data_IF_422086426163
#
_entry.id   IF_422086426163
#
_cell.length_a   1.000
_cell.length_b   1.000
_cell.length_c   1.000
_cell.angle_alpha   90.00
_cell.angle_beta   90.00
_cell.angle_gamma   90.00
#
_symmetry.space_group_name_H-M   'P 1'
#
loop_
_entity.id
_entity.type
_entity.pdbx_description
1 polymer ?
#
# COMPACT_ATOMS: atom_id res chain seq x y z
N UNK A 1 -55.94 -6.82 49.42
CA UNK A 1 -55.49 -6.02 48.23
C UNK A 1 -53.87 -5.35 48.29
N UNK A 2 -53.00 -6.38 48.14
CA UNK A 2 -51.72 -5.84 48.03
C UNK A 2 -50.43 -6.76 47.40
N UNK A 3 -50.83 -6.92 46.46
CA UNK A 3 -49.77 -7.81 45.51
C UNK A 3 -49.45 -6.97 44.08
N UNK A 4 -50.12 -5.85 43.95
CA UNK A 4 -49.30 -5.12 42.83
C UNK A 4 -47.79 -4.01 43.08
N UNK A 5 -47.60 -3.67 43.79
CA UNK A 5 -46.65 -2.98 44.18
C UNK A 5 -44.94 -3.85 44.58
N UNK A 6 -45.03 -5.28 44.83
CA UNK A 6 -43.67 -5.84 44.74
C UNK A 6 -43.12 -6.30 43.64
N UNK A 7 -44.29 -6.48 42.46
CA UNK A 7 -43.68 -6.87 41.15
C UNK A 7 -43.20 -5.54 40.42
N UNK A 8 -43.66 -4.27 40.20
CA UNK A 8 -43.67 -3.32 40.45
C UNK A 8 -41.70 -2.84 40.56
N UNK A 9 -41.31 -3.02 41.50
CA UNK A 9 -40.10 -3.04 42.41
C UNK A 9 -39.07 -3.74 41.69
N UNK A 10 -39.49 -5.18 41.71
CA UNK A 10 -38.75 -5.70 41.19
C UNK A 10 -38.48 -5.48 39.29
N UNK A 11 -39.21 -5.38 38.85
CA UNK A 11 -38.71 -4.49 37.49
C UNK A 11 -38.05 -3.28 37.39
N UNK A 12 -38.14 -2.13 38.18
CA UNK A 12 -37.81 -0.95 38.41
C UNK A 12 -35.98 -1.59 38.45
N UNK A 13 -35.96 -2.64 39.67
CA UNK A 13 -34.29 -3.10 40.36
C UNK A 13 -33.56 -3.98 39.30
N UNK A 14 -34.54 -4.54 38.81
CA UNK A 14 -34.35 -5.31 37.05
C UNK A 14 -33.78 -4.25 35.82
N UNK A 15 -34.09 -3.06 35.30
CA UNK A 15 -34.34 -2.43 34.49
C UNK A 15 -32.79 -1.83 35.09
N UNK A 16 -32.76 -1.01 36.45
CA UNK A 16 -31.71 -0.56 36.45
C UNK A 16 -30.01 -1.06 37.10
N UNK A 17 -30.14 -2.33 37.02
CA UNK A 17 -29.16 -3.28 37.38
C UNK A 17 -28.77 -3.62 35.71
N UNK A 18 -29.75 -3.80 34.67
CA UNK A 18 -29.17 -3.67 33.53
C UNK A 18 -28.39 -2.32 32.47
N UNK A 19 -29.20 -1.36 33.29
CA UNK A 19 -28.47 -0.11 33.03
C UNK A 19 -27.11 0.33 33.36
N UNK A 20 -26.93 -0.13 34.84
CA UNK A 20 -25.83 -0.08 35.63
C UNK A 20 -24.45 -1.04 34.81
N UNK A 21 -24.75 -2.19 34.33
CA UNK A 21 -24.62 -2.89 33.60
C UNK A 21 -23.85 -2.91 32.23
N UNK A 22 -24.78 -1.93 31.44
CA UNK A 22 -24.28 -1.82 29.93
C UNK A 22 -23.79 -0.31 30.29
N UNK A 23 -23.35 0.47 31.25
CA UNK A 23 -22.76 1.41 31.97
C UNK A 23 -21.40 1.20 32.14
N UNK A 24 -21.17 -0.09 32.57
CA UNK A 24 -19.76 -0.89 33.30
C UNK A 24 -19.27 -1.36 32.12
N UNK A 25 -20.35 -2.14 31.09
CA UNK A 25 -19.49 -2.52 30.10
C UNK A 25 -19.55 -1.42 28.73
N UNK A 26 -20.12 -0.08 28.97
CA UNK A 26 -19.51 0.59 28.12
C UNK A 26 -18.44 1.91 28.49
N UNK A 27 -18.24 1.74 29.70
CA UNK A 27 -17.40 2.72 30.66
C UNK A 27 -16.06 0.76 30.21
N UNK A 28 -16.03 -0.17 30.24
CA UNK A 28 -15.01 -1.15 30.36
C UNK A 28 -14.02 -0.89 28.53
N UNK A 29 -15.52 -1.06 27.53
CA UNK A 29 -14.93 -0.68 26.14
C UNK A 29 -14.44 0.65 26.06
N UNK A 30 -14.49 1.74 26.21
CA UNK A 30 -14.28 2.89 26.36
C UNK A 30 -12.41 3.31 27.27
N UNK A 31 -12.74 2.67 28.29
CA UNK A 31 -11.39 2.39 28.82
C UNK A 31 -10.56 1.55 28.08
N UNK A 32 -10.70 0.31 27.63
CA UNK A 32 -10.15 -0.34 26.66
C UNK A 32 -9.43 -0.04 25.42
N UNK A 33 -10.30 1.45 25.19
CA UNK A 33 -10.05 2.09 23.86
C UNK A 33 -9.07 2.99 23.95
N UNK A 34 -9.24 4.06 25.11
CA UNK A 34 -8.50 4.54 25.66
C UNK A 34 -7.08 4.07 26.26
N UNK A 35 -6.88 2.95 27.14
CA UNK A 35 -5.91 2.37 27.26
C UNK A 35 -5.08 2.04 26.18
N UNK A 36 -6.17 1.51 25.09
CA UNK A 36 -5.08 0.83 24.12
C UNK A 36 -4.31 2.31 23.00
N UNK A 37 -5.09 3.30 23.60
CA UNK A 37 -4.64 4.24 22.82
C UNK A 37 -3.29 5.46 23.53
N UNK A 38 -3.42 5.24 24.96
CA UNK A 38 -2.66 5.16 25.84
C UNK A 38 -1.33 4.45 26.09
N UNK A 39 -1.43 3.06 25.87
CA UNK A 39 -0.63 2.36 25.91
C UNK A 39 0.50 2.13 24.39
N UNK A 40 0.47 2.53 23.30
CA UNK A 40 1.20 2.14 22.43
C UNK A 40 1.14 0.79 22.06
N UNK A 41 0.49 0.09 22.08
CA UNK A 41 0.48 -1.53 22.43
C UNK A 41 -0.60 -2.37 21.62
N UNK A 42 -0.55 -1.76 20.38
CA UNK A 42 -1.44 -3.37 19.25
C UNK A 42 -0.07 -3.84 18.47
N UNK A 43 0.07 -4.48 19.50
CA UNK A 43 0.90 -5.78 19.05
C UNK A 43 1.28 -5.93 17.56
N UNK A 44 2.47 -5.72 16.87
CA UNK A 44 3.44 -6.12 16.55
C UNK A 44 4.88 -6.02 17.59
N UNK A 45 6.02 -6.94 17.79
CA UNK A 45 7.10 -6.82 18.20
C UNK A 45 7.65 -6.82 17.26
N UNK A 46 7.70 -5.51 16.19
CA UNK A 46 8.86 -5.29 15.31
C UNK A 46 9.91 -5.28 15.67
N UNK A 47 10.51 -6.73 15.01
CA UNK A 47 12.21 -7.04 15.60
C UNK A 47 12.76 -5.56 14.75
N UNK A 48 13.76 -5.14 15.69
CA UNK A 48 14.03 -3.96 15.47
C UNK A 48 15.86 -3.89 14.69
N UNK A 49 15.45 -4.89 13.53
CA UNK A 49 16.33 -4.32 12.31
C UNK A 49 16.20 -2.99 11.35
N UNK A 50 16.92 -2.12 12.21
CA UNK A 50 17.01 -1.24 11.72
C UNK A 50 17.83 -1.56 10.11
N UNK A 51 17.34 -1.54 9.26
CA UNK A 51 18.00 -1.10 7.89
C UNK A 51 17.71 0.69 7.62
N UNK A 52 19.54 1.15 7.64
CA UNK A 52 19.55 2.42 6.89
C UNK A 52 20.12 2.72 5.50
N UNK A 53 19.64 2.94 4.80
CA UNK A 53 19.60 2.66 3.31
C UNK A 53 20.43 4.29 2.96
N UNK A 54 21.29 4.41 2.14
CA UNK A 54 22.64 5.33 1.67
C UNK A 54 21.66 6.72 1.49
N UNK A 55 20.85 7.35 1.80
CA UNK A 55 20.13 8.19 2.01
C UNK A 55 19.62 8.64 3.46
N UNK A 56 19.89 7.71 4.35
CA UNK A 56 19.67 8.07 6.34
C UNK A 56 18.66 7.75 6.70
N UNK A 57 17.57 6.96 5.78
CA UNK A 57 16.37 6.58 5.72
C UNK A 57 16.56 5.24 6.65
N UNK A 58 15.84 5.28 8.33
CA UNK A 58 15.66 4.43 9.22
C UNK A 58 14.32 3.37 8.53
N UNK A 59 14.58 2.32 8.30
CA UNK A 59 13.20 1.15 8.05
C UNK A 59 12.82 0.18 9.07
N UNK A 60 11.83 0.10 9.46
CA UNK A 60 11.31 -0.78 10.35
C UNK A 60 10.64 -2.29 9.94
N UNK A 61 11.61 -3.25 10.14
CA UNK A 61 10.72 -4.53 9.38
C UNK A 61 9.49 -5.13 9.92
N UNK A 62 8.58 -5.47 9.26
CA UNK A 62 7.47 -5.94 9.53
C UNK A 62 7.34 -7.25 9.16
N UNK A 63 6.72 -8.54 9.52
CA UNK A 63 6.66 -9.57 9.08
C UNK A 63 5.34 -9.86 8.77
N UNK A 64 5.00 -9.85 7.48
CA UNK A 64 3.18 -10.05 7.09
C UNK A 64 2.33 -11.23 7.63
N UNK A 65 3.07 -12.33 8.44
CA UNK A 65 1.83 -12.91 9.16
C UNK A 65 2.09 -12.44 10.37
N UNK A 66 2.37 -11.13 10.81
CA UNK A 66 1.92 -10.87 12.38
C UNK A 66 0.70 -9.52 12.45
N UNK A 67 0.54 -9.51 10.56
CA UNK A 67 -0.75 -8.51 10.65
C UNK A 67 -1.93 -9.45 11.04
N UNK A 68 -3.17 -8.71 11.25
CA UNK A 68 -4.24 -9.06 12.05
C UNK A 68 -5.14 -9.98 10.95
N UNK A 69 -4.89 -8.95 9.59
CA UNK A 69 -5.42 -9.81 8.24
C UNK A 69 -5.03 -10.95 7.92
N UNK A 70 -4.20 -11.55 8.03
CA UNK A 70 -3.28 -13.22 8.19
C UNK A 70 -3.47 -14.12 9.51
N UNK A 71 -4.14 -12.95 11.03
CA UNK A 71 -4.16 -13.76 12.04
C UNK A 71 -5.31 -15.16 11.68
N UNK A 72 -6.00 -15.50 11.64
CA UNK A 72 -7.00 -16.12 11.32
C UNK A 72 -6.49 -17.40 9.79
N UNK A 73 -5.45 -17.47 9.19
CA UNK A 73 -4.93 -18.46 8.55
C UNK A 73 -4.18 -19.13 9.11
N UNK A 74 -4.68 -19.80 10.63
CA UNK A 74 -3.45 -20.40 11.20
C UNK A 74 -2.92 -22.06 11.06
N UNK A 75 -2.86 -22.27 9.75
CA UNK A 75 -2.52 -23.55 8.88
C UNK A 75 -0.70 -23.13 8.66
N UNK A 76 0.08 -22.96 9.62
CA UNK A 76 1.16 -23.27 8.89
C UNK A 76 1.68 -22.29 8.43
N UNK A 77 1.55 -20.94 8.71
CA UNK A 77 2.16 -19.37 7.69
C UNK A 77 3.68 -20.16 7.31
N UNK A 78 3.59 -20.05 5.96
CA UNK A 78 5.09 -20.34 5.45
C UNK A 78 5.64 -18.85 5.69
N UNK A 79 7.15 -18.43 5.43
CA UNK A 79 7.92 -17.46 5.20
C UNK A 79 7.37 -15.97 4.65
N UNK A 80 6.44 -15.43 4.87
CA UNK A 80 5.68 -14.55 4.19
C UNK A 80 7.01 -13.50 3.18
N UNK A 81 7.73 -13.83 3.74
CA UNK A 81 8.84 -12.55 3.24
C UNK A 81 8.88 -11.33 4.16
N UNK A 82 10.18 -10.72 3.75
CA UNK A 82 9.94 -9.46 5.13
C UNK A 82 9.68 -8.11 4.39
N UNK A 83 8.96 -7.28 5.44
CA UNK A 83 8.19 -5.89 4.61
C UNK A 83 9.09 -4.61 5.47
N UNK A 84 9.75 -3.30 4.96
CA UNK A 84 10.40 -2.68 5.76
C UNK A 84 9.21 -1.22 5.16
N UNK A 85 9.47 -0.82 6.26
CA UNK A 85 8.54 0.39 5.97
C UNK A 85 9.34 2.00 7.11
N UNK A 86 9.74 2.70 6.42
CA UNK A 86 9.82 4.05 7.24
C UNK A 86 9.00 4.28 8.11
N UNK A 87 9.58 5.20 9.06
CA UNK A 87 9.14 5.78 10.49
C UNK A 87 9.18 7.25 9.77
N UNK A 88 7.74 8.04 9.90
CA UNK A 88 7.86 9.30 9.13
C UNK A 88 8.48 10.46 9.76
N UNK A 89 9.13 11.42 8.60
CA UNK A 89 10.34 12.28 9.21
C UNK A 89 9.29 13.60 9.20
N UNK A 90 9.42 14.60 10.06
CA UNK A 90 8.46 15.43 10.29
C UNK A 90 7.12 15.25 9.34
N UNK A 91 6.56 14.35 9.63
CA UNK A 91 5.33 13.83 9.20
C UNK A 91 5.15 13.54 7.90
N UNK A 92 6.41 13.16 7.43
CA UNK A 92 6.32 12.88 5.56
C UNK A 92 6.99 11.27 5.96
N UNK A 93 6.20 10.47 4.74
CA UNK A 93 6.36 9.15 4.28
C UNK A 93 7.96 9.36 3.58
N UNK A 94 8.37 8.47 4.05
CA UNK A 94 9.76 8.22 3.54
C UNK A 94 9.64 6.99 2.40
N UNK A 95 9.49 5.68 2.40
CA UNK A 95 9.81 4.80 1.49
C UNK A 95 8.96 3.89 2.12
N UNK A 96 9.25 2.75 1.57
CA UNK A 96 9.08 0.89 1.84
C UNK A 96 9.38 0.36 0.76
N UNK A 97 10.04 -0.73 1.19
CA UNK A 97 10.63 -1.65 0.46
C UNK A 97 9.74 -3.62 0.97
N UNK A 98 9.89 -4.31 0.33
CA UNK A 98 10.31 -5.57 0.32
C UNK A 98 11.27 -6.69 -0.37
N UNK A 99 11.11 -7.72 0.37
CA UNK A 99 12.57 -8.57 -0.11
C UNK A 99 11.47 -10.12 -0.28
N UNK A 100 11.20 -10.20 -1.49
CA UNK A 100 10.34 -11.34 -2.12
C UNK A 100 11.10 -12.00 -3.51
N UNK A 101 10.41 -12.95 -3.25
CA UNK A 101 10.99 -14.10 -4.41
C UNK A 101 9.53 -14.48 -5.31
N UNK A 102 9.52 -15.42 -6.07
CA UNK A 102 8.52 -16.55 -6.62
C UNK A 102 7.23 -16.83 -5.67
N UNK A 103 8.43 -17.94 -4.89
CA UNK A 103 7.32 -18.81 -4.19
C UNK A 103 6.49 -18.11 -2.66
N UNK A 104 7.22 -16.80 -2.46
CA UNK A 104 6.65 -15.73 -1.29
C UNK A 104 5.48 -15.21 -2.13
N UNK A 105 5.40 -14.97 -3.33
CA UNK A 105 4.52 -13.66 -4.02
C UNK A 105 3.74 -14.86 -4.34
N UNK A 106 3.93 -16.33 -4.83
CA UNK A 106 3.08 -17.01 -5.42
C UNK A 106 1.87 -17.09 -3.80
N UNK A 107 2.73 -17.72 -2.73
CA UNK A 107 1.94 -17.88 -1.54
C UNK A 107 0.80 -16.94 -1.13
N UNK A 108 1.35 -15.52 -1.31
CA UNK A 108 0.58 -14.40 -0.36
C UNK A 108 -0.92 -14.17 -2.01
N UNK A 109 -0.38 -14.45 -3.24
CA UNK A 109 -1.37 -14.38 -4.06
C UNK A 109 -2.33 -15.55 -4.52
N UNK A 110 -2.39 -16.79 -3.40
CA UNK A 110 -3.27 -17.90 -3.17
C UNK A 110 -3.59 -17.41 -1.87
N UNK A 111 -2.94 -16.57 -0.61
CA UNK A 111 -3.33 -16.25 0.25
C UNK A 111 -4.91 -15.13 -0.22
N UNK A 112 -4.42 -14.23 -0.76
CA UNK A 112 -5.15 -12.73 -1.22
C UNK A 112 -6.37 -13.56 -2.19
N UNK A 113 -6.28 -14.75 -2.76
CA UNK A 113 -7.70 -15.35 -3.59
C UNK A 113 -8.33 -16.31 -2.51
N UNK A 114 -7.69 -16.90 -1.50
CA UNK A 114 -8.52 -17.95 -0.40
C UNK A 114 -8.68 -17.13 0.79
N UNK A 115 -8.36 -16.42 1.50
CA UNK A 115 -8.65 -16.15 2.88
C UNK A 115 -7.97 -14.90 3.59
N UNK A 116 -7.12 -14.02 2.27
CA UNK A 116 -6.72 -12.67 2.74
C UNK A 116 -8.08 -11.66 2.02
N UNK A 117 -8.56 -11.25 2.22
CA UNK A 117 -9.99 -10.15 1.64
C UNK A 117 -8.57 -8.68 2.02
N UNK A 118 -9.29 -7.93 0.76
CA UNK A 118 -9.07 -6.41 1.01
C UNK A 118 -10.02 -6.04 1.93
N UNK A 119 -9.81 -5.05 3.23
CA UNK A 119 -11.03 -4.10 3.69
C UNK A 119 -11.19 -2.61 3.34
N UNK A 120 -12.29 -2.67 2.74
CA UNK A 120 -11.82 -0.91 1.96
C UNK A 120 -12.29 -0.31 3.43
N UNK A 121 -12.64 -0.64 3.96
CA UNK A 121 -13.65 0.36 5.43
C UNK A 121 -12.18 0.69 5.76
N UNK A 122 -11.12 -0.06 6.62
CA UNK A 122 -9.55 -0.30 6.99
C UNK A 122 -8.78 0.94 5.98
N UNK A 123 -8.96 0.79 4.44
CA UNK A 123 -8.40 1.70 3.59
C UNK A 123 -8.64 2.98 3.41
N UNK A 124 -10.24 2.91 3.78
CA UNK A 124 -10.75 4.30 3.97
C UNK A 124 -10.34 5.23 5.09
N UNK A 125 -10.31 4.60 6.45
CA UNK A 125 -9.74 4.85 7.74
C UNK A 125 -8.29 4.90 7.88
N UNK A 126 -7.67 4.50 7.08
CA UNK A 126 -5.70 4.33 7.35
C UNK A 126 -5.76 6.12 7.22
N UNK A 127 -4.68 6.36 8.22
CA UNK A 127 -4.14 7.67 7.95
C UNK A 127 -3.36 7.74 7.01
N UNK A 128 -3.19 9.10 5.66
CA UNK A 128 -2.39 9.65 4.77
C UNK A 128 -2.03 10.90 5.08
N UNK A 129 -0.66 10.99 5.02
CA UNK A 129 0.30 12.31 5.12
C UNK A 129 -0.47 13.20 4.14
N UNK A 130 -1.06 14.60 4.37
CA UNK A 130 -1.97 15.52 3.15
C UNK A 130 -3.13 15.19 2.61
N UNK A 131 -3.77 14.36 2.93
CA UNK A 131 -5.15 13.20 2.39
C UNK A 131 -6.11 14.00 2.58
N UNK A 132 -6.63 14.43 3.42
CA UNK A 132 -7.90 15.26 4.15
C UNK A 132 -7.91 16.50 3.13
N UNK A 133 -6.41 17.33 3.20
CA UNK A 133 -6.46 18.60 2.21
C UNK A 133 -7.06 18.40 1.23
N UNK A 134 -7.02 17.38 0.41
CA UNK A 134 -7.21 17.06 -0.82
C UNK A 134 -8.09 16.24 -1.06
N UNK A 135 -9.13 15.62 -0.51
CA UNK A 135 -9.80 14.71 -0.34
C UNK A 135 -11.32 15.09 -1.11
N UNK A 136 -11.44 16.29 -1.20
CA UNK A 136 -12.62 16.95 -1.70
C UNK A 136 -12.50 17.27 -3.44
N UNK A 137 -11.13 17.27 -3.62
CA UNK A 137 -10.88 17.25 -5.18
C UNK A 137 -11.09 16.25 -6.25
N UNK A 138 -12.08 16.65 -6.61
CA UNK A 138 -13.20 15.71 -7.53
C UNK A 138 -13.40 16.23 -8.75
N UNK A 139 -12.93 15.52 -9.92
CA UNK A 139 -14.02 16.00 -11.46
C UNK A 139 -14.93 14.95 -11.87
N UNK A 140 -16.16 15.57 -12.36
CA UNK A 140 -17.09 15.29 -12.88
C UNK A 140 -16.74 14.41 -14.32
N UNK A 141 -16.81 12.90 -14.38
CA UNK A 141 -16.45 12.35 -15.77
C UNK A 141 -17.89 11.97 -15.90
N UNK A 142 -18.19 12.03 -16.82
CA UNK A 142 -19.75 11.63 -17.27
C UNK A 142 -20.88 11.74 -15.82
N UNK A 143 -21.15 11.14 -15.32
CA UNK A 143 -22.38 10.73 -14.69
C UNK A 143 -21.59 10.54 -13.37
N UNK A 144 -20.21 10.44 -13.14
CA UNK A 144 -19.88 10.13 -12.10
C UNK A 144 -18.91 11.13 -11.74
N UNK A 145 -18.29 11.34 -9.87
CA UNK A 145 -17.57 11.65 -9.51
C UNK A 145 -15.59 11.48 -9.06
N UNK A 146 -14.96 11.55 -9.69
CA UNK A 146 -13.86 10.96 -9.72
C UNK A 146 -12.87 11.93 -9.20
N UNK A 147 -11.72 10.81 -8.13
CA UNK A 147 -11.13 11.48 -7.14
C UNK A 147 -9.88 11.68 -7.87
N UNK A 148 -9.05 12.81 -7.57
CA UNK A 148 -8.05 13.52 -8.47
C UNK A 148 -6.80 12.92 -7.64
N UNK A 149 -6.60 12.73 -6.28
CA UNK A 149 -6.07 11.75 -5.35
C UNK A 149 -6.51 10.30 -4.48
N UNK A 150 -5.56 9.76 -4.49
CA UNK A 150 -5.45 8.40 -3.93
C UNK A 150 -5.28 8.46 -2.14
N UNK A 151 -5.47 7.36 -1.63
CA UNK A 151 -4.70 6.84 -0.86
C UNK A 151 -3.92 5.90 -1.31
N UNK A 152 -2.36 6.05 -2.16
CA UNK A 152 -1.68 5.51 -2.72
C UNK A 152 -0.63 4.50 -2.02
N UNK A 153 -0.63 3.17 -2.62
CA UNK A 153 0.29 2.41 -1.83
C UNK A 153 1.62 3.01 -1.95
N UNK A 154 2.82 2.60 -1.13
CA UNK A 154 4.06 2.17 -1.43
C UNK A 154 4.82 1.11 -1.58
N UNK A 155 3.57 0.14 -1.39
CA UNK A 155 4.18 -1.13 -1.61
C UNK A 155 2.83 -2.02 -2.33
N UNK A 156 2.38 -2.33 -3.08
CA UNK A 156 0.89 -3.28 -3.56
C UNK A 156 0.59 -4.07 -2.31
N UNK A 157 -0.58 -4.17 -2.52
CA UNK A 157 -0.79 -4.93 -1.31
C UNK A 157 -0.84 -6.61 -1.61
N UNK A 158 -0.46 -6.70 -2.73
CA UNK A 158 0.32 -8.56 -2.69
C UNK A 158 1.63 -8.61 -2.15
N UNK A 159 2.25 -7.75 -2.31
CA UNK A 159 3.49 -7.49 -2.01
C UNK A 159 3.42 -7.30 -0.52
N UNK A 160 2.86 -7.08 0.25
CA UNK A 160 2.49 -6.44 1.68
C UNK A 160 1.83 -7.10 2.47
N UNK A 161 0.45 -7.51 2.12
CA UNK A 161 -0.96 -7.67 2.75
C UNK A 161 -1.08 -6.78 3.95
N UNK A 162 -1.17 -5.56 3.73
CA UNK A 162 -1.26 -4.89 4.56
C UNK A 162 -2.38 -3.42 3.74
N UNK A 163 -2.82 -3.07 4.26
CA UNK A 163 -3.97 -1.62 3.48
C UNK A 163 -3.44 -0.42 4.38
N UNK A 164 -2.06 -0.58 5.28
CA UNK A 164 -2.06 0.13 6.02
C UNK A 164 -2.44 0.29 7.19
N UNK A 165 -3.53 -0.42 7.67
CA UNK A 165 -3.92 -0.34 8.86
C UNK A 165 -3.18 -0.77 10.06
N UNK A 166 -2.33 -1.74 10.02
CA UNK A 166 -1.39 -2.60 10.61
C UNK A 166 0.48 -2.29 10.44
N UNK A 167 0.24 -1.77 9.42
CA UNK A 167 1.56 -1.06 8.46
C UNK A 167 1.85 0.56 8.38
N UNK A 168 1.83 1.00 9.71
CA UNK A 168 2.34 2.20 9.40
C UNK A 168 3.18 3.00 8.42
N UNK A 169 2.56 4.01 8.32
CA UNK A 169 3.10 4.73 6.39
C UNK A 169 3.51 4.16 5.55
N UNK A 170 2.70 2.91 4.97
CA UNK A 170 2.83 2.71 4.08
C UNK A 170 1.81 3.13 2.85
N UNK A 171 1.33 4.11 3.21
CA UNK A 171 0.19 4.67 2.43
C UNK A 171 1.30 6.74 1.99
N UNK A 172 0.97 7.02 1.13
CA UNK A 172 0.94 8.18 1.31
C UNK A 172 -0.33 8.98 -0.32
N UNK A 173 -0.46 9.91 -0.12
CA UNK A 173 -1.08 11.00 -0.83
C UNK A 173 -0.40 11.06 -2.74
N UNK A 174 -1.19 10.33 -3.13
CA UNK A 174 -0.91 10.70 -4.65
C UNK A 174 -1.87 10.64 -5.89
N UNK A 175 -1.59 11.49 -6.98
CA UNK A 175 -2.47 11.25 -7.77
C UNK A 175 -2.78 10.32 -8.32
N UNK A 176 -4.31 10.39 -9.10
CA UNK A 176 -4.55 8.97 -10.00
C UNK A 176 -3.51 8.87 -11.28
N UNK A 177 -3.31 9.69 -11.42
CA UNK A 177 -1.96 9.69 -12.18
C UNK A 177 -0.67 8.62 -12.28
N UNK A 178 -0.02 9.01 -11.32
CA UNK A 178 0.85 8.78 -10.38
C UNK A 178 0.54 7.13 -9.78
N UNK A 179 -0.68 6.45 -9.35
CA UNK A 179 -1.51 5.85 -8.77
C UNK A 179 -1.48 5.01 -9.83
N UNK A 180 -3.02 4.87 -10.65
CA UNK A 180 -3.00 3.68 -11.90
C UNK A 180 -2.76 4.36 -13.33
N UNK A 181 -2.56 5.41 -13.51
CA UNK A 181 -2.09 5.92 -15.21
C UNK A 181 -3.47 6.49 -15.53
N UNK A 182 -4.20 6.93 -14.25
CA UNK A 182 -6.12 7.68 -14.78
C UNK A 182 -5.48 9.08 -15.14
N UNK A 183 -6.02 9.78 -16.01
CA UNK A 183 -6.20 11.22 -15.64
C UNK A 183 -7.70 11.87 -15.99
N UNK A 184 -7.98 11.74 -14.93
CA UNK A 184 -9.73 12.18 -14.94
C UNK A 184 -9.91 13.81 -15.20
N UNK A 185 -9.25 14.52 -15.37
CA UNK A 185 -9.13 15.55 -16.33
C UNK A 185 -9.00 15.62 -17.24
N UNK A 186 -8.66 14.67 -17.86
CA UNK A 186 -8.84 14.13 -19.52
C UNK A 186 -9.79 13.47 -20.04
N UNK A 187 -10.67 13.07 -18.76
CA UNK A 187 -11.45 11.83 -19.01
C UNK A 187 -10.63 10.55 -19.67
N UNK A 188 -9.70 10.32 -19.31
CA UNK A 188 -8.93 9.33 -19.31
C UNK A 188 -8.59 8.21 -18.48
N UNK A 189 -9.59 6.91 -18.40
CA UNK A 189 -9.24 6.25 -17.23
C UNK A 189 -8.47 5.15 -17.84
N UNK A 190 -7.61 4.50 -16.81
CA UNK A 190 -6.50 3.30 -17.26
C UNK A 190 -7.47 2.18 -16.72
N UNK A 191 -8.56 1.45 -17.54
CA UNK A 191 -9.59 -0.05 -16.99
C UNK A 191 -8.89 -0.52 -16.01
N UNK A 192 -9.27 -1.22 -14.92
CA UNK A 192 -8.96 -2.11 -14.03
C UNK A 192 -9.30 -3.61 -14.82
N UNK A 193 -10.39 -3.21 -15.48
CA UNK A 193 -11.22 -4.86 -16.19
C UNK A 193 -10.45 -5.11 -17.23
N UNK A 194 -10.42 -6.39 -17.47
CA UNK A 194 -10.42 -7.85 -18.44
C UNK A 194 -10.94 -7.11 -20.12
N UNK A 195 -11.70 -6.19 -19.97
CA UNK A 195 -12.46 -5.53 -21.69
C UNK A 195 -11.15 -4.65 -22.12
N UNK A 196 -10.61 -4.34 -21.79
CA UNK A 196 -8.98 -3.97 -22.44
C UNK A 196 -7.77 -3.64 -22.04
N UNK A 197 -7.64 -5.40 -21.82
CA UNK A 197 -6.60 -6.36 -21.91
C UNK A 197 -5.00 -6.06 -22.62
N UNK A 198 -5.85 -5.55 -23.88
CA UNK A 198 -4.71 -4.56 -25.19
C UNK A 198 -4.38 -3.23 -24.49
N UNK A 199 -4.90 -2.65 -24.00
CA UNK A 199 -3.96 -1.35 -23.70
C UNK A 199 -3.06 -1.52 -22.20
N UNK A 200 -3.44 -2.16 -21.06
CA UNK A 200 -2.54 -2.72 -20.43
C UNK A 200 -1.41 -3.72 -20.77
N UNK A 201 -1.85 -4.70 -21.84
CA UNK A 201 -0.73 -5.88 -21.99
C UNK A 201 -0.10 -4.69 -23.01
N UNK A 202 -0.23 -4.03 -23.55
CA UNK A 202 0.59 -3.31 -24.26
C UNK A 202 1.78 -2.44 -23.55
N UNK A 203 0.88 -1.84 -22.42
CA UNK A 203 1.45 -1.01 -22.00
C UNK A 203 3.00 -1.76 -20.96
N UNK A 204 2.72 -2.92 -20.49
CA UNK A 204 3.39 -3.55 -19.54
C UNK A 204 4.09 -4.72 -20.86
N UNK A 205 3.74 -5.11 -21.60
CA UNK A 205 4.72 -5.76 -22.80
C UNK A 205 6.22 -4.29 -22.91
N UNK A 206 5.31 -3.70 -23.41
CA UNK A 206 6.50 -2.46 -23.92
C UNK A 206 7.38 -1.92 -22.62
N UNK A 207 6.94 -1.83 -21.52
CA UNK A 207 7.66 -1.50 -20.30
C UNK A 207 8.35 -2.81 -20.32
N UNK A 208 8.30 -3.93 -20.38
CA UNK A 208 8.59 -5.45 -19.77
C UNK A 208 10.22 -5.17 -20.86
N UNK A 209 10.03 -5.38 -22.58
CA UNK A 209 10.31 -5.14 -23.18
C UNK A 209 11.89 -4.46 -23.41
N UNK A 210 11.34 -2.92 -22.76
CA UNK A 210 12.24 -1.86 -22.40
C UNK A 210 13.33 -2.00 -21.20
N UNK A 211 12.78 -2.89 -20.37
CA UNK A 211 13.56 -3.47 -19.41
C UNK A 211 14.34 -4.61 -19.64
N UNK A 212 14.26 -5.13 -20.41
CA UNK A 212 14.52 -6.77 -21.00
C UNK A 212 15.90 -5.93 -22.15
N UNK A 213 15.62 -5.26 -23.07
CA UNK A 213 16.28 -4.76 -23.99
C UNK A 213 17.65 -3.48 -24.02
N UNK A 214 17.13 -3.01 -22.93
CA UNK A 214 18.23 -1.61 -22.44
C UNK A 214 19.05 -2.81 -21.54
N UNK A 215 18.78 -4.11 -21.16
CA UNK A 215 19.76 -5.28 -20.25
C UNK A 215 20.60 -5.70 -21.10
N UNK A 216 20.10 -6.07 -22.50
CA UNK A 216 20.60 -7.06 -23.49
C UNK A 216 21.48 -5.90 -24.40
N UNK A 217 21.77 -4.11 -24.44
CA UNK A 217 22.43 -3.81 -25.19
C UNK A 217 23.61 -2.88 -24.10
N UNK A 218 24.11 -3.51 -23.11
CA UNK A 218 24.96 -2.73 -22.20
C UNK A 218 26.35 -3.80 -21.59
N UNK A 219 27.12 -4.00 -22.55
CA UNK A 219 28.16 -4.23 -22.08
C UNK A 219 29.67 -3.44 -21.34
N UNK A 220 28.17 -2.48 -20.76
CA UNK A 220 29.06 -0.83 -20.67
C UNK A 220 28.02 -0.78 -18.98
N UNK A 221 28.10 -1.36 -18.00
CA UNK A 221 27.52 -0.46 -17.03
C UNK A 221 28.24 -0.93 -15.52
N UNK A 222 29.27 -0.77 -15.04
CA UNK A 222 29.41 -0.99 -13.28
C UNK A 222 28.67 -0.40 -12.93
N UNK A 223 27.91 1.09 -13.08
CA UNK A 223 27.68 1.66 -12.54
C UNK A 223 26.75 2.71 -13.47
N UNK A 224 25.22 2.12 -13.85
CA UNK A 224 24.08 3.15 -13.72
C UNK A 224 22.75 2.53 -13.74
N UNK A 225 22.28 2.79 -12.32
CA UNK A 225 20.86 3.20 -12.46
C UNK A 225 20.51 3.84 -13.76
N UNK A 226 19.72 3.03 -14.07
CA UNK A 226 18.56 3.08 -15.54
C UNK A 226 17.45 3.98 -14.57
N UNK A 227 18.03 5.36 -14.76
CA UNK A 227 17.13 6.72 -14.52
C UNK A 227 15.86 6.58 -15.70
N UNK A 228 15.01 6.10 -15.55
CA UNK A 228 13.63 6.40 -16.57
C UNK A 228 13.57 7.74 -16.69
N UNK A 229 14.07 8.71 -16.59
CA UNK A 229 13.05 10.07 -16.87
C UNK A 229 12.31 10.21 -17.97
N UNK A 230 11.28 10.50 -17.70
CA UNK A 230 10.11 10.70 -19.26
C UNK A 230 9.97 9.74 -20.36
N UNK A 231 9.16 8.54 -19.72
CA UNK A 231 8.54 7.52 -20.63
C UNK A 231 7.21 7.74 -21.08
N UNK A 232 6.91 8.70 -21.65
CA UNK A 232 5.17 8.92 -22.18
C UNK A 232 4.63 7.40 -22.51
N UNK A 233 3.22 7.24 -21.89
CA UNK A 233 3.22 6.27 -22.00
C UNK A 233 2.00 6.13 -23.46
N UNK A 234 2.40 4.95 -24.09
CA UNK A 234 1.73 4.60 -25.40
C UNK A 234 0.85 5.27 -25.94
N UNK A 235 0.75 5.21 -27.04
CA UNK A 235 -1.14 5.53 -27.70
C UNK A 235 -2.30 4.32 -27.22
N UNK A 236 -3.38 4.25 -26.91
CA UNK A 236 -4.08 6.15 -26.80
C UNK A 236 -3.92 6.84 -25.38
N UNK A 237 -2.89 6.68 -24.71
CA UNK A 237 -2.51 7.63 -23.78
C UNK A 237 -2.73 8.94 -23.92
N UNK A 238 -3.53 10.05 -23.59
CA UNK A 238 -3.07 11.57 -23.79
C UNK A 238 -1.92 11.91 -23.31
N UNK A 239 -1.61 13.00 -24.69
CA UNK A 239 -0.54 13.50 -24.56
C UNK A 239 0.08 14.56 -22.87
N UNK A 240 0.90 14.24 -22.65
CA UNK A 240 1.77 14.23 -20.90
C UNK A 240 1.35 12.93 -20.26
N UNK A 241 1.08 12.13 -20.43
CA UNK A 241 0.50 10.95 -19.45
C UNK A 241 2.02 10.44 -18.94
N UNK A 242 2.24 9.55 -18.46
CA UNK A 242 3.47 8.63 -18.08
C UNK A 242 2.71 7.41 -17.43
N UNK A 243 4.11 6.43 -17.00
CA UNK A 243 3.95 5.39 -16.92
C UNK A 243 3.72 5.75 -15.39
N UNK A 244 2.76 4.87 -14.21
CA UNK A 244 2.22 4.91 -13.23
C UNK A 244 2.64 3.72 -12.22
N UNK A 245 3.08 3.86 -10.79
CA UNK A 245 3.06 2.43 -9.56
C UNK A 245 2.39 1.61 -10.37
N UNK A 246 1.26 1.35 -10.89
CA UNK A 246 0.58 0.07 -11.36
C UNK A 246 1.44 -0.55 -12.51
N UNK A 247 1.77 0.47 -13.37
CA UNK A 247 2.21 -0.46 -14.47
C UNK A 247 4.21 -1.45 -14.30
N UNK A 248 4.06 -0.33 -13.13
CA UNK A 248 6.11 -0.86 -12.73
C UNK A 248 5.55 -1.92 -11.56
N UNK A 249 4.36 -1.94 -10.99
CA UNK A 249 3.77 -3.68 -9.91
C UNK A 249 4.08 -4.41 -10.75
N UNK A 250 3.41 -4.15 -11.92
CA UNK A 250 2.75 -5.85 -12.80
C UNK A 250 4.16 -5.96 -13.48
N UNK A 251 5.28 -5.15 -13.88
CA UNK A 251 6.02 -4.84 -14.78
C UNK A 251 7.53 -5.79 -13.63
N UNK A 252 7.22 -5.47 -12.22
CA UNK A 252 8.09 -6.39 -11.33
C UNK A 252 7.30 -7.94 -10.69
N UNK A 253 6.19 -8.21 -10.64
CA UNK A 253 5.11 -8.87 -10.52
C UNK A 253 5.55 -10.42 -11.77
N UNK A 254 5.75 -9.56 -13.04
CA UNK A 254 5.88 -10.67 -14.15
C UNK A 254 7.55 -11.06 -14.20
N UNK A 255 8.32 -10.26 -13.70
CA UNK A 255 9.89 -10.35 -13.81
C UNK A 255 10.47 -11.35 -12.59
N UNK A 256 9.56 -10.73 -11.51
CA UNK A 256 9.66 -11.89 -9.93
C UNK A 256 9.17 -13.59 -10.64
N UNK A 257 8.05 -13.44 -11.27
CA UNK A 257 7.38 -14.99 -11.86
C UNK A 257 8.51 -15.65 -12.25
N UNK A 258 9.06 -14.65 -13.21
CA UNK A 258 9.42 -15.44 -14.76
C UNK A 258 11.58 -16.14 -13.57
N UNK A 259 11.26 -15.46 -12.46
CA UNK A 259 12.85 -16.07 -11.90
C UNK A 259 12.38 -16.26 -10.77
N UNK A 260 12.30 -18.33 -10.51
CA UNK A 260 12.15 -18.73 -9.35
C UNK A 260 13.18 -19.13 -8.36
N UNK A 261 14.37 -18.95 -9.19
CA UNK A 261 15.63 -19.15 -8.48
C UNK A 261 16.34 -17.55 -7.51
N UNK A 262 15.68 -16.77 -7.97
CA UNK A 262 15.96 -15.45 -7.38
C UNK A 262 15.31 -14.64 -6.38
N UNK A 263 15.87 -14.07 -5.38
CA UNK A 263 15.53 -12.92 -4.21
C UNK A 263 15.70 -11.60 -5.01
N UNK A 264 14.42 -10.77 -4.58
CA UNK A 264 14.50 -9.42 -5.09
C UNK A 264 13.98 -8.41 -4.33
N UNK A 265 14.41 -7.44 -4.55
CA UNK A 265 13.84 -6.02 -3.39
C UNK A 265 13.46 -4.98 -4.52
N UNK A 266 11.81 -5.00 -4.05
CA UNK A 266 11.32 -4.10 -4.75
C UNK A 266 11.11 -2.99 -4.00
N UNK A 267 11.04 -1.61 -4.18
CA UNK A 267 10.58 -0.58 -2.98
C UNK A 267 10.11 1.29 -3.63
N UNK A 268 9.72 1.74 -3.00
CA UNK A 268 8.94 3.14 -3.14
C UNK A 268 9.68 4.12 -2.51
N UNK A 269 10.49 5.22 -2.74
CA UNK A 269 10.81 6.17 -1.96
C UNK A 269 9.84 7.31 -2.33
N UNK A 270 9.64 8.73 -1.27
CA UNK A 270 8.72 9.64 -1.59
C UNK A 270 10.27 10.79 -1.57
N UNK A 271 10.06 11.59 -2.54
CA UNK A 271 10.71 12.91 -2.84
C UNK A 271 9.86 14.30 -2.81
N UNK A 272 10.32 15.09 -2.23
CA UNK A 272 9.38 16.44 -1.83
C UNK A 272 10.27 17.81 -2.25
N UNK A 273 9.50 18.92 -2.89
CA UNK A 273 10.29 19.66 -3.59
C UNK A 273 10.00 20.92 -2.71
N UNK A 274 9.28 20.72 -1.75
CA UNK A 274 8.36 21.89 -0.72
C UNK A 274 8.74 21.53 0.59
N UNK A 275 7.77 22.11 1.64
CA UNK A 275 7.81 21.82 3.24
C UNK A 275 6.51 21.20 3.34
N UNK A 276 5.96 20.60 2.23
CA UNK A 276 4.39 19.82 2.31
C UNK A 276 4.83 18.55 2.65
N UNK A 277 3.44 18.03 3.03
CA UNK A 277 3.59 16.51 3.35
C UNK A 277 2.93 15.67 2.62
N UNK A 278 2.56 16.19 0.98
CA UNK A 278 2.73 15.58 0.08
C UNK A 278 3.60 15.52 -1.63
N UNK A 279 4.15 14.34 -1.51
CA UNK A 279 5.52 14.39 -2.11
C UNK A 279 5.32 14.55 -3.57
N UNK A 280 6.19 15.05 -4.48
CA UNK A 280 6.23 15.39 -5.71
C UNK A 280 6.89 14.72 -6.58
N UNK A 281 7.50 13.72 -5.82
CA UNK A 281 7.75 12.63 -6.80
C UNK A 281 7.69 11.00 -6.16
N UNK A 282 7.83 10.27 -6.55
CA UNK A 282 8.23 8.89 -5.92
C UNK A 282 9.44 8.11 -7.09
N UNK A 283 10.35 7.37 -6.21
CA UNK A 283 11.21 6.88 -6.97
C UNK A 283 10.69 5.18 -6.76
N UNK A 284 10.73 4.68 -7.80
CA UNK A 284 10.30 2.94 -7.80
C UNK A 284 11.56 2.37 -8.50
N UNK A 285 11.78 1.28 -7.45
CA UNK A 285 12.91 0.11 -8.12
C UNK A 285 12.74 -1.26 -8.10
N UNK A 286 13.69 -2.02 -8.71
CA UNK A 286 13.44 -3.43 -8.44
C UNK A 286 14.69 -3.97 -8.90
N UNK A 287 15.43 -4.93 -7.69
CA UNK A 287 16.79 -5.47 -7.70
C UNK A 287 16.64 -6.58 -7.41
N UNK A 288 17.57 -7.52 -8.61
CA UNK A 288 17.50 -8.64 -7.98
C UNK A 288 19.05 -9.08 -7.21
N UNK A 289 18.36 -8.98 -5.83
CA UNK A 289 19.56 -9.83 -4.61
C UNK A 289 20.07 -10.42 -4.99
N UNK A 290 19.66 -11.86 -5.64
CA UNK A 290 20.83 -13.04 -5.98
C UNK A 290 21.85 -12.68 -6.97
N UNK A 291 21.55 -11.79 -8.07
CA UNK A 291 22.82 -11.49 -8.99
C UNK A 291 23.00 -9.94 -8.78
N UNK A 292 22.81 -9.10 -7.33
CA UNK A 292 23.14 -8.06 -7.52
C UNK A 292 22.94 -7.02 -8.46
N UNK A 293 21.96 -7.20 -9.34
CA UNK A 293 21.53 -6.42 -10.78
C UNK A 293 20.25 -5.38 -10.58
N UNK A 294 20.05 -4.61 -10.72
CA UNK A 294 19.53 -3.15 -10.47
C UNK A 294 18.43 -3.81 -12.10
N UNK A 295 17.25 -3.65 -11.86
CA UNK A 295 16.56 -4.09 -12.86
C UNK A 295 15.88 -3.17 -13.75
N UNK A 296 15.18 -2.45 -12.76
CA UNK A 296 14.81 -0.91 -13.08
C UNK A 296 15.01 -0.14 -11.71
N UNK A 297 15.26 1.21 -12.13
CA UNK A 297 15.07 2.38 -11.28
C UNK A 297 14.55 3.30 -11.94
N UNK A 298 13.34 4.06 -11.26
CA UNK A 298 12.52 5.02 -12.07
C UNK A 298 11.76 6.48 -11.10
N UNK A 299 12.20 7.53 -11.86
CA UNK A 299 11.39 8.64 -11.12
C UNK A 299 10.00 8.84 -11.46
N UNK A 300 8.89 8.78 -11.04
CA UNK A 300 7.64 9.33 -11.28
C UNK A 300 6.87 10.75 -10.84
N UNK A 301 6.46 11.38 -11.31
CA UNK A 301 5.71 12.58 -10.63
C UNK A 301 4.71 12.31 -10.18
N UNK A 302 4.29 13.40 -9.06
CA UNK A 302 2.80 13.14 -8.49
C UNK A 302 1.94 14.40 -9.00
N UNK A 303 2.35 14.12 -10.40
CA UNK A 303 1.04 15.11 -11.02
C UNK A 303 -0.19 14.78 -12.07
N UNK A 304 -0.62 15.81 -12.58
CA UNK A 304 -1.93 15.25 -13.18
C UNK A 304 -2.06 14.86 -14.79
#
# INVERSE_FOLDING_TARGET
MMIGGLVIVRDILFLMGKFFLSLLFGAFRFSSKMFNIMMGLTGIQAVEDTHVNKYGVQFLMVEPYELKQTFFSRKKAKHLGKVYTSRLKEGRVQGAYVVINRSILMERKNKVNRSIFRNDEDRYNAYVPGFDEVRSEKIKCDKRMQAMYHRTHLLPFRFCLSEGDDMTNLLFTGTAHLNSGSRPQLHYFVPNDNLFKDSFYYRQLYLSDLCKTKIRKKKLIKESNITIQHISAPSPAPIGSHYSLDDFERVATSYILDHPNNSFKYGVFCHYSDDGVIPSSVSVYLINNTLNKMIFSVELPNVF
#
